data_IF_800422754016
#
_entry.id   IF_800422754016
#
_cell.length_a   1.000
_cell.length_b   1.000
_cell.length_c   1.000
_cell.angle_alpha   90.00
_cell.angle_beta   90.00
_cell.angle_gamma   90.00
#
_symmetry.space_group_name_H-M   'P 1'
#
loop_
_entity.id
_entity.type
_entity.pdbx_description
1 polymer ?
#
# COMPACT_ATOMS: atom_id res chain seq x y z
N UNK A 1 -42.10 -42.67 -43.86
CA UNK A 1 -42.18 -42.32 -42.96
C UNK A 1 -40.64 -41.83 -42.13
N UNK A 2 -40.51 -40.24 -41.31
CA UNK A 2 -40.11 -39.57 -40.56
C UNK A 2 -38.40 -39.54 -41.10
N UNK A 3 -37.38 -38.68 -40.82
CA UNK A 3 -37.66 -37.51 -40.08
C UNK A 3 -36.36 -37.02 -40.62
N UNK A 4 -35.97 -35.77 -41.02
CA UNK A 4 -35.03 -35.19 -41.53
C UNK A 4 -34.31 -34.01 -40.14
N UNK A 5 -33.60 -34.54 -39.39
CA UNK A 5 -32.49 -34.29 -38.45
C UNK A 5 -32.08 -32.74 -38.64
N UNK A 6 -32.57 -31.71 -38.29
CA UNK A 6 -32.67 -30.28 -38.67
C UNK A 6 -31.53 -29.66 -37.64
N UNK A 7 -30.32 -29.38 -37.97
CA UNK A 7 -29.37 -29.08 -37.16
C UNK A 7 -29.29 -27.81 -36.64
N UNK A 8 -29.98 -27.63 -35.08
CA UNK A 8 -30.44 -25.96 -34.60
C UNK A 8 -29.15 -25.56 -34.04
N UNK A 9 -28.25 -24.44 -34.93
CA UNK A 9 -27.11 -24.13 -34.25
C UNK A 9 -27.63 -22.78 -33.42
N UNK A 10 -27.28 -23.29 -32.09
CA UNK A 10 -27.91 -22.02 -31.13
C UNK A 10 -26.91 -21.21 -31.03
N UNK A 11 -27.57 -19.87 -31.67
CA UNK A 11 -25.85 -18.63 -31.63
C UNK A 11 -26.27 -18.29 -30.23
N UNK A 12 -25.43 -18.62 -29.22
CA UNK A 12 -25.63 -18.21 -28.16
C UNK A 12 -24.84 -16.62 -28.00
N UNK A 13 -25.69 -15.21 -28.41
CA UNK A 13 -25.33 -14.18 -28.30
C UNK A 13 -24.03 -13.88 -27.37
N UNK A 14 -22.71 -14.00 -27.63
CA UNK A 14 -21.98 -13.33 -26.22
C UNK A 14 -22.49 -11.54 -25.91
N UNK A 15 -23.15 -11.71 -25.02
CA UNK A 15 -23.67 -9.73 -24.54
C UNK A 15 -21.92 -9.69 -23.90
N UNK A 16 -21.27 -8.82 -24.41
CA UNK A 16 -20.22 -7.66 -24.29
C UNK A 16 -21.05 -7.24 -23.34
N UNK A 17 -20.52 -7.76 -21.73
CA UNK A 17 -20.52 -6.61 -20.37
C UNK A 17 -19.87 -5.84 -21.06
N UNK A 18 -19.75 -4.61 -21.54
CA UNK A 18 -19.15 -3.44 -21.20
C UNK A 18 -19.52 -2.98 -19.50
N UNK A 19 -18.70 -3.53 -18.87
CA UNK A 19 -18.27 -3.05 -17.31
C UNK A 19 -17.61 -1.64 -18.05
N UNK A 20 -18.87 -0.76 -17.72
CA UNK A 20 -18.46 0.83 -17.34
C UNK A 20 -17.80 1.15 -16.26
N UNK A 21 -16.39 1.10 -15.72
CA UNK A 21 -15.53 1.50 -15.24
C UNK A 21 -16.04 2.36 -14.47
N UNK A 22 -16.08 2.65 -13.06
CA UNK A 22 -16.89 3.06 -12.18
C UNK A 22 -15.89 4.72 -12.36
N UNK A 23 -16.60 5.48 -13.04
CA UNK A 23 -15.47 7.08 -12.60
C UNK A 23 -15.00 7.27 -11.13
N UNK A 24 -13.60 7.21 -11.19
CA UNK A 24 -12.67 7.14 -9.83
C UNK A 24 -12.61 8.74 -9.81
N UNK A 25 -12.79 8.61 -8.45
CA UNK A 25 -12.73 10.21 -7.30
C UNK A 25 -11.57 10.91 -7.74
N UNK A 26 -11.89 12.45 -7.90
CA UNK A 26 -10.82 13.05 -7.97
C UNK A 26 -11.13 14.54 -7.07
N UNK A 27 -9.98 14.66 -5.95
CA UNK A 27 -9.56 15.78 -5.48
C UNK A 27 -8.52 16.48 -5.52
N UNK A 28 -8.79 17.78 -5.31
CA UNK A 28 -7.99 19.12 -5.22
C UNK A 28 -6.70 19.11 -3.86
N UNK A 29 -5.83 19.01 -4.05
CA UNK A 29 -5.05 19.62 -2.84
C UNK A 29 -4.01 20.79 -3.16
N UNK A 30 -4.59 21.83 -2.45
CA UNK A 30 -3.81 22.89 -2.46
C UNK A 30 -2.99 23.44 -1.96
N UNK A 31 -1.55 23.67 -2.31
CA UNK A 31 -0.77 24.53 -1.36
C UNK A 31 0.07 25.45 -1.61
N UNK A 32 0.89 25.84 -1.05
CA UNK A 32 1.93 27.07 -0.93
C UNK A 32 2.56 26.72 -2.11
N UNK A 33 3.10 25.55 -2.52
CA UNK A 33 4.00 25.33 -3.75
C UNK A 33 3.61 24.53 -4.76
N UNK A 34 2.31 24.80 -5.39
CA UNK A 34 1.53 24.46 -6.16
C UNK A 34 0.22 23.63 -6.14
N UNK A 35 -0.59 23.16 -7.25
CA UNK A 35 -1.54 22.15 -6.81
C UNK A 35 -1.58 20.91 -7.24
N UNK A 36 -1.91 19.85 -6.96
CA UNK A 36 -2.04 18.72 -7.26
C UNK A 36 -3.30 18.32 -7.51
N UNK A 37 -3.40 17.33 -8.71
CA UNK A 37 -5.04 16.49 -8.46
C UNK A 37 -4.80 15.05 -8.35
N UNK A 38 -5.22 14.71 -7.25
CA UNK A 38 -5.23 13.18 -7.02
C UNK A 38 -6.63 12.74 -7.35
N UNK A 39 -6.69 11.00 -7.84
CA UNK A 39 -7.55 10.41 -7.51
C UNK A 39 -7.53 9.27 -7.13
N UNK A 40 -8.92 8.89 -6.71
CA UNK A 40 -8.74 8.22 -5.73
C UNK A 40 -9.03 6.39 -6.10
N UNK A 41 -8.13 5.46 -6.40
CA UNK A 41 -8.80 3.95 -6.71
C UNK A 41 -9.84 3.51 -5.88
N UNK A 42 -10.92 3.11 -7.08
CA UNK A 42 -12.19 1.84 -6.60
C UNK A 42 -12.09 0.80 -5.77
N UNK A 43 -10.70 -0.13 -6.35
CA UNK A 43 -10.13 -1.16 -5.83
C UNK A 43 -9.99 -1.28 -4.49
N UNK A 44 -9.34 -0.25 -3.52
CA UNK A 44 -9.33 0.06 -2.17
C UNK A 44 -10.30 0.66 -1.73
N UNK A 45 -11.55 0.51 -1.46
CA UNK A 45 -12.68 1.32 -1.67
C UNK A 45 -12.80 1.97 -0.03
N UNK A 46 -12.07 0.60 1.01
CA UNK A 46 -12.42 1.74 2.89
C UNK A 46 -11.38 2.66 2.44
N UNK A 47 -10.20 2.75 1.78
CA UNK A 47 -9.11 4.40 2.09
C UNK A 47 -9.77 5.06 0.85
N UNK A 48 -10.60 4.68 -0.17
CA UNK A 48 -10.87 5.86 -0.71
C UNK A 48 -11.86 6.41 -0.09
N UNK A 49 -13.19 5.91 0.24
CA UNK A 49 -14.60 6.21 0.98
C UNK A 49 -13.84 7.10 2.16
N UNK A 50 -12.85 6.34 3.03
CA UNK A 50 -12.33 7.08 4.35
C UNK A 50 -12.01 8.97 3.89
N UNK A 51 -11.04 8.73 3.16
CA UNK A 51 -10.27 10.06 2.53
C UNK A 51 -10.92 10.62 2.03
N UNK A 52 -12.55 10.58 1.16
CA UNK A 52 -13.24 11.27 0.45
C UNK A 52 -14.31 11.66 1.85
N UNK A 53 -14.77 10.96 2.41
CA UNK A 53 -15.44 11.55 3.96
C UNK A 53 -14.61 12.79 4.21
N UNK A 54 -13.43 12.27 5.01
CA UNK A 54 -12.71 12.98 5.55
C UNK A 54 -12.11 14.90 4.79
N UNK A 55 -11.92 14.45 3.12
CA UNK A 55 -11.89 15.53 2.72
C UNK A 55 -13.65 17.02 2.63
N UNK A 56 -14.72 15.52 2.38
CA UNK A 56 -15.80 16.72 2.65
C UNK A 56 -16.10 17.50 3.93
N UNK A 57 -15.93 16.84 5.04
CA UNK A 57 -15.34 16.71 6.14
C UNK A 57 -14.69 18.37 6.69
N UNK A 58 -14.25 18.48 5.46
CA UNK A 58 -12.61 19.85 6.19
C UNK A 58 -11.84 19.03 6.59
N UNK A 59 -11.54 18.06 6.81
CA UNK A 59 -10.72 17.29 7.99
C UNK A 59 -9.25 17.71 7.74
N UNK A 60 -8.89 17.77 6.36
CA UNK A 60 -7.53 17.98 6.31
C UNK A 60 -7.06 19.68 5.79
N UNK A 61 -8.19 20.17 5.95
CA UNK A 61 -8.09 21.69 5.68
C UNK A 61 -7.29 22.45 7.01
N UNK A 62 -6.33 23.19 6.34
CA UNK A 62 -5.01 23.67 7.34
C UNK A 62 -4.02 22.19 7.91
N UNK A 63 -4.24 21.73 7.61
CA UNK A 63 -3.23 20.67 7.88
C UNK A 63 -1.77 20.76 7.13
N UNK A 64 -0.68 20.19 7.33
CA UNK A 64 0.44 20.26 6.62
C UNK A 64 1.00 19.42 6.29
N UNK A 65 2.04 19.42 5.19
CA UNK A 65 3.22 18.10 5.04
C UNK A 65 4.42 18.61 5.90
N UNK A 66 4.29 17.53 7.12
CA UNK A 66 5.28 17.81 8.20
C UNK A 66 6.02 17.02 8.07
N UNK A 67 6.34 16.00 7.53
CA UNK A 67 7.35 14.97 7.54
C UNK A 67 7.89 15.25 5.98
N UNK A 68 9.28 15.32 5.19
CA UNK A 68 9.35 15.39 4.20
C UNK A 68 10.98 15.11 3.75
N UNK A 69 10.75 13.80 2.91
CA UNK A 69 12.27 13.22 2.89
C UNK A 69 12.68 13.23 1.34
N UNK A 70 13.52 13.90 0.91
CA UNK A 70 14.13 13.83 -0.52
C UNK A 70 14.37 12.23 -0.97
N UNK A 71 14.32 12.29 -2.36
CA UNK A 71 13.86 10.87 -2.90
C UNK A 71 12.99 10.12 -2.26
N UNK A 72 12.30 10.10 -1.07
CA UNK A 72 11.34 9.37 -0.45
C UNK A 72 9.81 9.87 -0.76
N UNK A 73 9.91 10.55 -0.29
CA UNK A 73 8.06 10.87 -0.09
C UNK A 73 8.01 12.23 1.03
N UNK A 74 6.50 12.90 0.46
CA UNK A 74 5.96 14.05 1.38
C UNK A 74 5.20 12.94 1.96
N UNK A 75 4.98 13.66 3.80
CA UNK A 75 3.84 13.01 4.24
C UNK A 75 2.95 14.26 5.10
N UNK A 76 1.39 13.88 5.03
CA UNK A 76 0.70 14.88 5.85
C UNK A 76 -0.30 14.33 6.31
N UNK A 77 -1.85 14.91 6.40
CA UNK A 77 -2.83 14.72 7.09
C UNK A 77 -3.03 14.34 8.62
N UNK A 78 -2.01 14.88 9.58
CA UNK A 78 -2.13 14.68 10.81
C UNK A 78 -2.90 16.32 10.81
N UNK A 79 -3.95 15.87 11.84
CA UNK A 79 -5.11 16.96 12.38
C UNK A 79 -4.05 17.63 13.37
N UNK A 80 -3.33 17.49 14.16
CA UNK A 80 -2.74 18.26 15.20
C UNK A 80 -1.83 19.24 14.68
N UNK A 81 -1.53 18.92 13.42
CA UNK A 81 -0.78 20.21 12.46
C UNK A 81 -1.19 21.31 11.85
N UNK A 82 -2.49 21.54 12.35
CA UNK A 82 -3.54 23.10 11.90
C UNK A 82 -2.77 23.77 13.12
N UNK A 83 -1.99 23.77 14.18
CA UNK A 83 -1.95 24.56 15.33
C UNK A 83 -0.44 25.11 14.64
N UNK A 84 -0.27 26.78 14.58
CA UNK A 84 0.84 27.05 15.10
C UNK A 84 1.79 26.67 15.80
N UNK A 85 3.12 26.03 15.49
CA UNK A 85 4.42 25.78 16.34
C UNK A 85 3.76 24.07 17.40
N UNK A 86 3.02 23.42 16.48
CA UNK A 86 3.25 22.26 16.89
C UNK A 86 4.28 21.15 16.89
N UNK A 87 4.36 20.63 17.69
CA UNK A 87 6.04 19.89 17.55
C UNK A 87 6.01 18.40 17.71
N UNK A 88 4.96 17.93 18.58
CA UNK A 88 4.23 16.64 18.43
C UNK A 88 3.66 16.13 17.29
N UNK A 89 4.29 16.06 16.09
CA UNK A 89 3.19 15.30 14.89
C UNK A 89 3.59 13.74 14.23
N UNK A 90 3.10 13.08 13.78
CA UNK A 90 2.58 12.09 13.30
C UNK A 90 2.32 10.83 14.15
N UNK A 91 1.29 11.18 15.23
CA UNK A 91 0.59 10.57 15.75
C UNK A 91 -0.69 10.79 15.86
N UNK A 92 -1.46 12.11 15.36
CA UNK A 92 -2.46 12.37 15.33
C UNK A 92 -3.70 12.03 14.21
N UNK A 93 -4.55 11.48 14.16
CA UNK A 93 -5.40 10.86 13.78
C UNK A 93 -7.18 11.65 14.08
N UNK A 94 -8.10 11.01 13.44
CA UNK A 94 -9.39 10.62 13.25
C UNK A 94 -9.94 9.80 14.79
N UNK A 95 -9.59 9.40 15.56
CA UNK A 95 -9.44 8.39 16.73
C UNK A 95 -9.73 7.08 16.13
N UNK A 96 -9.56 6.48 15.00
CA UNK A 96 -9.38 5.45 14.72
C UNK A 96 -8.48 5.11 13.22
N UNK A 97 -8.65 3.57 12.78
CA UNK A 97 -7.51 3.21 11.76
C UNK A 97 -8.32 2.39 11.03
N UNK A 98 -7.99 2.45 9.37
CA UNK A 98 -8.70 1.76 8.51
C UNK A 98 -7.87 0.63 7.90
N UNK A 99 -8.76 -0.69 8.02
CA UNK A 99 -7.91 -1.97 7.76
C UNK A 99 -6.84 -2.25 6.09
N UNK A 100 -6.14 -2.50 5.85
CA UNK A 100 -5.20 -2.42 5.13
C UNK A 100 -5.70 -2.96 3.68
N UNK A 101 -5.86 -2.49 2.67
CA UNK A 101 -5.52 -3.15 1.36
C UNK A 101 -4.94 -2.73 0.51
N UNK A 102 -3.90 -3.82 0.60
CA UNK A 102 -2.64 -3.63 -0.28
C UNK A 102 -3.04 -4.88 -1.13
N UNK A 103 -2.85 -4.10 -2.52
CA UNK A 103 -2.98 -5.09 -3.63
C UNK A 103 -1.69 -4.91 -4.94
N UNK A 104 -0.86 -6.16 -5.01
CA UNK A 104 -0.23 -6.28 -6.41
C UNK A 104 -0.11 -5.15 -7.60
N UNK A 105 -1.41 -4.60 -7.43
CA UNK A 105 -1.13 -3.90 -9.21
C UNK A 105 -0.67 -2.74 -8.73
N UNK A 106 -1.20 -2.18 -7.19
CA UNK A 106 -0.83 -0.69 -6.91
C UNK A 106 0.73 -0.35 -6.15
N UNK A 107 1.23 -0.04 -6.86
CA UNK A 107 3.02 -0.26 -6.41
C UNK A 107 3.57 1.33 -6.20
N UNK A 108 4.33 1.87 -5.64
CA UNK A 108 5.01 2.85 -4.85
C UNK A 108 5.67 4.00 -5.89
N UNK A 109 5.45 3.64 -6.97
CA UNK A 109 5.51 4.96 -8.00
C UNK A 109 5.76 6.08 -7.45
N UNK A 110 6.68 6.90 -8.27
CA UNK A 110 6.32 8.35 -8.27
C UNK A 110 4.90 8.68 -8.38
N UNK A 111 4.30 9.73 -6.91
CA UNK A 111 2.77 10.58 -7.23
C UNK A 111 2.38 9.32 -6.72
N UNK A 112 1.93 7.86 -6.32
CA UNK A 112 1.27 7.35 -5.58
C UNK A 112 1.00 7.74 -4.29
N UNK A 113 -0.55 7.85 -3.91
CA UNK A 113 -1.08 8.35 -2.63
C UNK A 113 -1.24 6.79 -1.77
N UNK A 114 -0.77 7.02 -0.51
CA UNK A 114 -0.34 5.82 0.45
C UNK A 114 -0.78 6.43 1.74
N UNK A 115 -1.15 4.97 2.36
CA UNK A 115 -1.54 5.43 3.64
C UNK A 115 -0.63 5.51 4.53
N UNK A 116 -0.33 6.14 5.61
CA UNK A 116 0.88 5.89 6.58
C UNK A 116 0.38 5.04 7.78
N UNK A 117 1.35 4.20 8.51
CA UNK A 117 0.92 3.30 9.20
C UNK A 117 1.91 3.45 9.97
N UNK A 118 1.56 2.56 11.39
CA UNK A 118 2.85 2.20 12.48
C UNK A 118 3.85 1.03 12.32
N UNK A 119 4.70 0.68 12.51
CA UNK A 119 5.25 -0.70 12.16
C UNK A 119 4.45 -1.88 12.86
N UNK A 120 5.23 -2.94 11.87
CA UNK A 120 4.65 -3.57 12.13
C UNK A 120 4.70 -4.48 14.00
N UNK A 121 5.78 -4.13 14.54
CA UNK A 121 5.85 -4.71 15.86
C UNK A 121 4.42 -4.57 17.36
N UNK A 122 4.30 -3.12 16.87
CA UNK A 122 3.31 -2.14 17.25
C UNK A 122 1.63 -2.53 16.42
N UNK A 123 1.41 -2.62 15.11
CA UNK A 123 0.54 -3.03 14.16
C UNK A 123 0.71 -4.07 13.43
N UNK A 124 0.64 -5.39 14.24
CA UNK A 124 0.76 -6.44 13.12
C UNK A 124 0.19 -7.00 12.36
N UNK A 125 -1.50 -6.19 12.14
CA UNK A 125 -2.03 -6.48 11.55
C UNK A 125 -1.60 -5.24 10.51
N UNK A 126 -0.93 -4.56 10.39
CA UNK A 126 -0.69 -3.20 9.39
C UNK A 126 -1.49 -2.56 9.22
N UNK A 127 -3.03 -2.07 10.01
CA UNK A 127 -3.87 -1.14 10.00
C UNK A 127 -3.20 0.27 9.70
N UNK A 128 -4.20 1.06 8.65
CA UNK A 128 -3.42 2.26 8.17
C UNK A 128 -3.86 3.44 9.06
N UNK A 129 -3.22 4.43 9.55
CA UNK A 129 -3.81 5.97 10.08
C UNK A 129 -5.24 5.87 9.17
N UNK A 130 -6.29 6.03 10.06
CA UNK A 130 -7.20 6.89 9.85
C UNK A 130 -7.18 7.83 8.46
N UNK A 131 -6.25 8.88 8.91
CA UNK A 131 -6.06 10.42 7.80
C UNK A 131 -4.57 10.48 7.71
N UNK A 132 -3.62 10.04 7.98
CA UNK A 132 -2.47 10.40 7.94
C UNK A 132 -2.28 9.85 6.17
N UNK A 133 -1.48 10.21 5.71
CA UNK A 133 -1.34 9.83 4.60
C UNK A 133 0.14 10.35 3.70
N UNK A 134 1.22 9.53 2.72
CA UNK A 134 2.10 10.28 2.38
C UNK A 134 1.54 10.07 0.46
N UNK A 135 2.66 11.22 -0.38
CA UNK A 135 2.89 11.05 -1.62
C UNK A 135 4.31 10.52 -1.79
N UNK A 136 4.40 9.94 -2.88
CA UNK A 136 5.45 9.08 -3.11
C UNK A 136 6.23 10.44 -4.10
N UNK A 137 7.73 10.41 -3.64
CA UNK A 137 8.82 10.86 -4.47
C UNK A 137 9.56 10.58 -5.36
N UNK A 138 10.09 9.32 -4.44
CA UNK A 138 11.35 8.75 -4.88
C UNK A 138 12.19 8.75 -5.80
N UNK A 139 12.94 7.76 -5.94
CA UNK A 139 14.50 8.02 -7.37
C UNK A 139 13.82 6.60 -8.29
N UNK A 140 14.50 6.90 -9.41
CA UNK A 140 14.41 5.39 -10.31
C UNK A 140 14.93 4.44 -9.48
N UNK A 141 14.74 3.45 -10.26
CA UNK A 141 15.62 2.04 -9.47
C UNK A 141 15.78 1.13 -11.05
N UNK A 142 17.29 0.20 -10.98
CA UNK A 142 17.56 -0.25 -12.08
C UNK A 142 16.85 -1.91 -12.02
N UNK A 143 17.17 -2.66 -12.48
CA UNK A 143 16.55 -4.34 -12.31
C UNK A 143 17.40 -4.69 -11.42
N UNK A 144 18.52 -4.88 -10.96
CA UNK A 144 18.95 -5.55 -9.72
C UNK A 144 18.17 -5.25 -8.48
N UNK A 145 18.04 -3.73 -8.56
CA UNK A 145 17.47 -2.90 -7.00
C UNK A 145 15.68 -3.78 -7.30
N UNK A 146 15.17 -4.15 -8.32
CA UNK A 146 13.96 -4.37 -8.26
C UNK A 146 13.86 -5.93 -8.32
N UNK A 147 14.25 -6.84 -8.76
CA UNK A 147 14.73 -8.02 -8.78
C UNK A 147 15.21 -8.29 -6.67
N UNK A 148 15.72 -7.55 -6.35
CA UNK A 148 15.82 -7.27 -5.03
C UNK A 148 14.86 -7.29 -4.11
N UNK A 149 14.09 -6.16 -4.25
CA UNK A 149 12.60 -5.58 -3.98
C UNK A 149 12.00 -6.36 -4.15
N UNK A 150 11.27 -7.82 -5.25
CA UNK A 150 10.56 -8.85 -5.75
C UNK A 150 10.94 -9.84 -4.35
N UNK A 151 12.00 -9.88 -4.29
CA UNK A 151 12.88 -11.35 -3.38
C UNK A 151 11.99 -10.95 -1.77
N UNK A 152 12.64 -9.92 -1.78
CA UNK A 152 11.95 -8.92 -0.44
C UNK A 152 10.65 -9.11 -0.25
N UNK A 153 9.87 -8.45 -1.37
CA UNK A 153 8.10 -9.12 -0.94
C UNK A 153 8.24 -10.38 -1.15
N UNK A 154 8.32 -11.30 -1.72
CA UNK A 154 8.20 -12.73 -1.40
C UNK A 154 8.79 -13.67 -0.26
N UNK A 155 9.82 -12.78 0.25
CA UNK A 155 10.27 -13.37 1.82
C UNK A 155 9.36 -12.87 2.93
N UNK A 156 8.50 -11.45 2.75
CA UNK A 156 7.78 -10.58 3.77
C UNK A 156 6.54 -11.85 3.59
N UNK A 157 6.03 -12.13 2.68
CA UNK A 157 4.87 -12.75 2.31
C UNK A 157 5.17 -14.35 3.13
N UNK A 158 6.37 -15.45 2.61
CA UNK A 158 6.67 -16.46 3.56
C UNK A 158 6.65 -16.03 5.16
N UNK A 159 7.27 -15.50 5.08
CA UNK A 159 7.04 -15.26 7.21
C UNK A 159 5.83 -14.86 7.26
N UNK A 160 5.10 -13.98 6.97
CA UNK A 160 3.61 -14.29 7.56
C UNK A 160 2.82 -15.08 6.70
N UNK A 161 3.05 -15.82 5.87
CA UNK A 161 2.41 -17.34 5.92
C UNK A 161 2.64 -18.45 6.93
N UNK A 162 3.93 -18.27 7.12
CA UNK A 162 4.72 -18.86 8.24
C UNK A 162 4.04 -19.02 9.62
N UNK A 163 4.03 -17.39 9.88
CA UNK A 163 3.27 -16.90 11.12
C UNK A 163 2.08 -17.34 11.48
N UNK A 164 1.34 -17.34 10.25
CA UNK A 164 -0.18 -17.33 10.08
C UNK A 164 -0.73 -18.88 10.26
N UNK A 165 0.69 -19.57 10.05
CA UNK A 165 0.40 -21.50 10.06
C UNK A 165 0.85 -21.50 11.28
N UNK A 166 1.87 -21.39 11.88
CA UNK A 166 1.97 -21.69 13.38
C UNK A 166 1.04 -21.03 14.54
N UNK A 167 0.35 -20.00 14.10
CA UNK A 167 -0.64 -19.12 15.06
C UNK A 167 -2.02 -19.89 15.07
N UNK A 168 -2.32 -20.90 14.03
CA UNK A 168 -3.33 -21.68 13.57
C UNK A 168 -3.94 -22.48 14.64
N UNK A 169 -4.85 -22.60 15.07
CA UNK A 169 -4.98 -23.27 16.42
C UNK A 169 -5.03 -24.86 15.95
N UNK A 170 -5.45 -25.70 14.42
CA UNK A 170 -4.89 -26.86 14.32
C UNK A 170 -3.64 -26.99 14.10
N UNK A 171 -2.70 -25.61 13.97
CA UNK A 171 -1.13 -26.43 13.88
C UNK A 171 -0.39 -26.27 15.28
N UNK A 172 -0.95 -26.36 16.44
CA UNK A 172 -0.63 -25.94 17.68
C UNK A 172 0.67 -26.94 17.68
N UNK A 173 0.47 -28.20 17.61
CA UNK A 173 1.04 -29.33 18.19
C UNK A 173 2.56 -28.87 17.17
N UNK A 174 2.90 -28.49 16.23
CA UNK A 174 4.28 -27.97 15.83
C UNK A 174 5.01 -26.79 16.72
N UNK A 175 4.31 -26.33 16.96
CA UNK A 175 4.80 -25.24 18.19
C UNK A 175 5.23 -25.76 19.24
N UNK A 176 4.71 -27.11 20.04
CA UNK A 176 5.27 -28.01 21.12
C UNK A 176 5.98 -29.14 21.14
N UNK A 177 6.27 -29.38 19.61
CA UNK A 177 7.39 -30.25 19.15
C UNK A 177 8.33 -29.03 18.91
N UNK A 178 8.41 -28.54 17.96
CA UNK A 178 9.44 -27.51 18.25
C UNK A 178 10.16 -26.93 19.62
N UNK A 179 9.10 -26.21 20.66
CA UNK A 179 9.47 -25.84 21.85
C UNK A 179 10.16 -27.05 22.87
N UNK A 180 10.04 -28.18 22.78
CA UNK A 180 10.30 -29.20 22.87
C UNK A 180 11.75 -29.49 22.43
N UNK A 181 11.92 -29.52 21.43
CA UNK A 181 13.05 -29.80 20.32
C UNK A 181 14.17 -28.87 20.62
N UNK A 182 13.75 -27.44 21.08
CA UNK A 182 14.52 -26.26 21.80
C UNK A 182 14.91 -26.37 22.71
N UNK A 183 14.41 -27.03 23.53
CA UNK A 183 14.45 -26.98 25.16
C UNK A 183 15.20 -28.14 25.37
N UNK A 184 15.30 -29.40 24.54
CA UNK A 184 16.22 -31.11 24.45
C UNK A 184 17.40 -30.34 23.29
N UNK A 185 17.83 -29.46 22.81
CA UNK A 185 19.31 -28.60 21.39
C UNK A 185 18.92 -29.86 20.81
N UNK A 186 17.86 -30.38 20.62
CA UNK A 186 17.99 -31.49 19.56
C UNK A 186 17.68 -30.91 18.13
N UNK A 187 18.88 -30.98 17.76
CA UNK A 187 18.87 -30.04 15.74
C UNK A 187 17.78 -31.03 14.84
N UNK A 188 18.55 -32.87 15.04
CA UNK A 188 18.00 -33.39 14.36
C UNK A 188 16.56 -33.34 14.58
N UNK A 189 15.47 -33.50 15.48
CA UNK A 189 14.47 -33.06 15.78
C UNK A 189 13.92 -32.08 15.35
N UNK A 190 14.78 -30.54 15.21
CA UNK A 190 14.35 -29.37 14.46
C UNK A 190 14.07 -29.66 13.04
N UNK A 191 15.36 -30.00 12.56
CA UNK A 191 15.26 -30.26 11.44
C UNK A 191 14.22 -31.19 10.72
N UNK A 192 13.71 -32.26 11.40
CA UNK A 192 12.80 -32.96 10.70
C UNK A 192 11.17 -32.14 10.93
N UNK A 193 11.47 -31.54 11.94
CA UNK A 193 10.40 -30.58 11.97
C UNK A 193 9.96 -29.57 11.08
N UNK A 194 10.88 -29.17 10.34
CA UNK A 194 11.30 -28.04 9.52
C UNK A 194 10.74 -28.81 8.05
N UNK A 195 11.78 -30.42 7.88
CA UNK A 195 11.50 -30.79 6.50
C UNK A 195 9.64 -31.11 6.47
N UNK A 196 9.67 -31.23 7.59
CA UNK A 196 7.88 -31.69 7.16
C UNK A 196 7.05 -30.82 7.05
N UNK A 197 6.81 -29.25 7.77
CA UNK A 197 6.50 -28.28 7.73
C UNK A 197 6.96 -27.41 6.85
N UNK A 198 7.53 -27.36 5.89
CA UNK A 198 8.24 -26.71 4.87
C UNK A 198 7.16 -26.84 3.78
N UNK A 199 7.10 -27.95 3.13
CA UNK A 199 5.83 -28.38 1.64
C UNK A 199 4.74 -27.88 2.58
N UNK A 200 3.99 -27.69 3.59
CA UNK A 200 2.64 -26.86 3.74
C UNK A 200 2.71 -25.50 3.99
N UNK A 201 3.80 -24.89 3.97
CA UNK A 201 4.15 -23.89 4.02
C UNK A 201 3.99 -23.15 2.32
N UNK A 202 5.07 -23.52 1.69
CA UNK A 202 5.04 -24.14 0.31
C UNK A 202 3.54 -24.01 -0.56
N UNK A 203 2.64 -24.65 -0.33
CA UNK A 203 1.57 -25.34 -0.42
C UNK A 203 0.90 -24.03 -0.27
N UNK A 204 0.91 -22.96 0.96
CA UNK A 204 0.06 -21.84 1.20
C UNK A 204 0.45 -20.53 0.49
N UNK A 205 1.60 -21.11 -0.24
CA UNK A 205 2.16 -19.97 -0.99
C UNK A 205 2.21 -19.97 -2.46
N UNK A 206 1.64 -21.20 -2.63
CA UNK A 206 1.64 -21.68 -4.43
C UNK A 206 0.61 -20.11 -4.79
N UNK A 207 0.54 -19.57 -5.86
CA UNK A 207 0.64 -18.37 -6.70
C UNK A 207 0.17 -17.11 -5.97
N UNK A 208 0.58 -17.25 -5.01
CA UNK A 208 0.22 -15.75 -3.89
C UNK A 208 1.73 -14.92 -3.88
N UNK A 209 2.73 -15.13 -4.79
CA UNK A 209 4.21 -14.49 -4.89
C UNK A 209 4.16 -13.36 -5.64
N UNK A 210 4.26 -12.34 -5.16
CA UNK A 210 4.64 -10.99 -5.78
C UNK A 210 5.84 -11.37 -7.19
N UNK A 211 5.09 -10.40 -8.38
CA UNK A 211 6.01 -10.15 -9.43
C UNK A 211 6.05 -8.82 -9.78
N UNK A 212 6.70 -8.14 -10.42
CA UNK A 212 6.73 -7.00 -11.04
C UNK A 212 6.40 -7.73 -12.64
N UNK A 213 5.13 -6.57 -12.94
CA UNK A 213 5.14 -6.45 -14.12
C UNK A 213 6.13 -5.60 -15.25
N UNK A 214 6.15 -5.96 -16.18
CA UNK A 214 6.82 -4.71 -16.99
C UNK A 214 6.65 -3.36 -17.02
N UNK A 215 5.20 -3.10 -17.01
CA UNK A 215 4.82 -2.17 -16.74
C UNK A 215 5.58 -1.39 -15.18
N UNK A 216 5.73 -2.08 -14.32
CA UNK A 216 5.70 -1.90 -13.10
C UNK A 216 7.23 -1.64 -13.64
N UNK A 217 8.37 -2.08 -13.83
CA UNK A 217 9.86 -2.05 -14.16
C UNK A 217 9.89 -0.66 -14.80
N UNK A 218 9.17 -0.30 -15.80
CA UNK A 218 9.35 1.02 -16.58
C UNK A 218 9.24 2.18 -16.28
N UNK A 219 7.82 2.29 -15.07
CA UNK A 219 7.65 3.29 -14.24
C UNK A 219 8.96 3.23 -13.43
N UNK A 220 9.38 2.28 -12.84
CA UNK A 220 10.18 2.73 -11.38
C UNK A 220 11.88 2.67 -12.28
N UNK A 221 11.85 2.64 -13.74
CA UNK A 221 13.32 3.17 -14.48
C UNK A 221 13.15 4.62 -15.07
N UNK A 222 11.65 5.12 -14.70
CA UNK A 222 11.16 6.01 -16.01
C UNK A 222 11.14 7.25 -15.03
N UNK A 223 9.90 7.05 -14.03
CA UNK A 223 9.41 8.14 -13.01
C UNK A 223 9.57 8.00 -11.87
N UNK A 224 10.22 7.14 -11.52
CA UNK A 224 11.06 6.20 -10.47
C UNK A 224 10.00 5.80 -8.99
N UNK A 225 10.24 5.79 -8.23
CA UNK A 225 9.46 5.34 -6.71
C UNK A 225 10.04 5.09 -5.28
N UNK A 226 9.37 4.07 -4.61
CA UNK A 226 9.81 3.56 -3.21
C UNK A 226 9.23 2.18 -3.65
N UNK A 227 10.09 1.27 -4.33
CA UNK A 227 9.89 0.01 -4.50
C UNK A 227 9.96 -0.68 -3.22
N UNK A 228 10.85 -0.25 -2.05
CA UNK A 228 10.79 -1.29 -0.87
C UNK A 228 9.91 -1.29 0.11
N UNK A 229 8.36 -0.23 -0.23
CA UNK A 229 7.15 0.02 0.41
C UNK A 229 6.14 -1.03 -0.91
N UNK A 230 6.03 -1.69 -1.47
CA UNK A 230 5.46 -2.43 -1.89
C UNK A 230 5.06 -3.32 -1.09
N UNK A 231 3.88 -4.22 -1.11
CA UNK A 231 3.14 -5.04 -0.41
C UNK A 231 3.44 -4.76 0.85
N UNK A 232 3.67 -3.92 1.76
CA UNK A 232 3.91 -3.73 2.71
C UNK A 232 2.37 -2.16 3.50
N UNK A 233 2.59 -0.94 2.60
CA UNK A 233 1.79 -0.27 2.68
C UNK A 233 0.24 -0.19 1.55
N UNK A 234 -0.76 0.25 1.60
CA UNK A 234 -2.02 0.66 1.13
C UNK A 234 -1.02 1.60 0.10
N UNK A 235 -1.47 1.28 -1.03
CA UNK A 235 -1.80 2.74 -2.08
C UNK A 235 -3.22 2.81 -2.23
N UNK A 236 -3.78 3.76 -2.37
CA UNK A 236 -5.26 3.68 -2.82
C UNK A 236 -5.51 4.60 -3.37
N UNK A 237 -4.49 5.35 -4.36
CA UNK A 237 -4.96 6.58 -5.11
C UNK A 237 -3.36 7.22 -6.03
N UNK A 238 -3.54 8.26 -6.65
CA UNK A 238 -2.22 8.71 -7.39
C UNK A 238 -2.61 10.24 -7.77
N UNK A 239 -1.27 10.88 -7.73
CA UNK A 239 -1.17 12.72 -8.59
C UNK A 239 -1.44 12.11 -10.18
N UNK A 240 -2.52 13.05 -10.46
CA UNK A 240 -2.46 12.85 -12.14
C UNK A 240 -2.70 13.96 -12.59
N UNK A 241 -2.61 14.97 -11.69
CA UNK A 241 -1.70 16.26 -12.25
C UNK A 241 -1.34 16.76 -11.12
N UNK A 242 -0.41 17.97 -11.62
CA UNK A 242 0.78 18.87 -10.69
C UNK A 242 1.77 17.79 -10.06
N UNK A 243 2.47 16.93 -10.93
CA UNK A 243 3.32 15.78 -10.36
C UNK A 243 4.38 16.57 -9.96
N UNK A 244 5.07 17.60 -10.51
CA UNK A 244 5.94 18.58 -10.03
C UNK A 244 6.22 19.05 -8.98
N UNK A 245 4.82 19.30 -8.88
CA UNK A 245 4.39 19.61 -6.69
C UNK A 245 5.00 18.76 -6.06
N UNK A 246 5.86 17.39 -5.93
CA UNK A 246 5.69 16.86 -5.38
C UNK A 246 7.19 17.09 -4.97
N UNK A 247 8.20 17.37 -6.27
CA UNK A 247 9.64 17.95 -5.56
C UNK A 247 9.55 19.50 -5.36
N UNK A 248 8.71 20.42 -5.18
CA UNK A 248 9.38 21.37 -5.11
C UNK A 248 9.00 21.42 -3.42
N UNK A 249 8.03 20.87 -3.30
CA UNK A 249 7.47 20.50 -1.48
C UNK A 249 8.81 19.43 -1.09
N UNK A 250 9.45 17.94 -1.83
CA UNK A 250 9.92 17.76 -1.48
C UNK A 250 11.87 18.37 -1.22
N UNK A 251 11.92 19.66 -2.11
CA UNK A 251 12.84 20.56 -2.03
C UNK A 251 13.22 21.24 -1.02
N UNK A 252 12.58 21.95 -0.50
CA UNK A 252 12.18 22.81 0.87
C UNK A 252 13.22 22.55 1.96
N UNK A 253 13.42 23.16 2.38
CA UNK A 253 14.81 23.23 3.71
C UNK A 253 13.98 22.41 5.01
N UNK A 254 14.56 21.28 5.21
CA UNK A 254 13.49 21.05 6.63
C UNK A 254 14.69 21.04 8.02
N UNK A 255 14.57 20.26 8.95
CA UNK A 255 14.90 20.16 10.44
C UNK A 255 14.41 18.59 10.81
N UNK A 256 15.76 17.61 10.96
CA UNK A 256 14.60 16.12 10.94
C UNK A 256 13.46 16.22 10.04
N UNK A 257 13.34 15.96 9.17
CA UNK A 257 12.65 15.92 7.99
C UNK A 257 11.49 16.81 7.77
N UNK A 258 11.31 17.85 9.20
CA UNK A 258 10.36 18.68 9.43
C UNK A 258 10.44 20.30 8.49
N UNK A 259 9.32 20.42 7.43
CA UNK A 259 9.88 21.75 6.97
C UNK A 259 10.28 23.09 7.61
N UNK A 260 11.53 23.70 7.38
CA UNK A 260 11.33 24.50 8.76
C UNK A 260 10.22 26.05 7.70
N UNK A 261 9.47 26.44 6.96
CA UNK A 261 8.21 26.67 6.77
C UNK A 261 6.40 25.89 6.37
N UNK A 262 5.82 26.09 6.88
CA UNK A 262 4.66 25.19 6.70
C UNK A 262 4.19 25.20 5.83
N UNK A 263 3.75 24.01 4.93
CA UNK A 263 3.43 23.74 4.12
C UNK A 263 1.58 23.88 4.30
N UNK A 264 0.75 24.20 4.40
CA UNK A 264 -0.38 24.02 4.52
C UNK A 264 -1.25 23.19 3.55
N UNK A 265 -2.32 23.17 3.88
CA UNK A 265 -3.16 21.86 2.56
C UNK A 265 -4.48 22.49 2.76
N UNK A 266 -5.33 22.57 1.65
CA UNK A 266 -6.64 22.16 1.53
C UNK A 266 -6.83 21.04 0.51
N UNK A 267 -7.66 20.47 0.88
CA UNK A 267 -8.61 19.41 -0.11
C UNK A 267 -9.43 19.37 -0.63
N UNK A 268 -10.03 19.39 -1.87
CA UNK A 268 -11.29 19.51 -2.24
C UNK A 268 -11.76 18.36 -3.27
N UNK A 269 -12.96 17.86 -3.28
CA UNK A 269 -13.59 16.65 -4.38
C UNK A 269 -13.37 18.50 -5.31
N UNK A 270 -13.23 17.39 -6.69
CA UNK A 270 -13.93 17.89 -7.77
C UNK A 270 -14.73 17.04 -8.56
N UNK A 271 -15.37 17.90 -9.66
CA UNK A 271 -16.71 17.18 -10.00
C UNK A 271 -16.37 16.66 -11.12
#
# INVERSE_FOLDING_TARGET
MKLSSQLTVLFLSLALLSSAQEKRPRLLIETSEGNMVIELYNETPQHRDNFLKLAKDGFYDGTIFHRVIKEFMIQGGDPGSKEAGATNLGSGGPGYTVEAEILPQFIHKKGALSAARQGDQANPERRSSGSQFYIVQGKISDDPMLEQMELRCNQALTQQVQRAFFMAPENKEYLERIQKAQTERDEVALKSLSDEVQPMIEARMKDKGFKYTQDHKDLYKTIGGTPFLDQQYTVFGEVVEGLGVIDKIAAVETNSDRPLSDIKMTVKLLD
#
